data_IF_747910736836
#
_entry.id   IF_747910736836
#
_cell.length_a   1.000
_cell.length_b   1.000
_cell.length_c   1.000
_cell.angle_alpha   90.00
_cell.angle_beta   90.00
_cell.angle_gamma   90.00
#
_symmetry.space_group_name_H-M   'P 1'
#
loop_
_entity.id
_entity.type
_entity.pdbx_description
1 polymer ?
#
# COMPACT_ATOMS: atom_id res chain seq x y z
N UNK A 1 -14.26 -35.00 -10.35
CA UNK A 1 -12.95 -33.95 -10.69
C UNK A 1 -13.28 -32.58 -9.56
N UNK A 2 -12.38 -32.37 -9.31
CA UNK A 2 -12.30 -30.95 -8.44
C UNK A 2 -11.78 -29.91 -9.11
N UNK A 3 -12.14 -29.06 -9.60
CA UNK A 3 -12.60 -27.43 -9.92
C UNK A 3 -11.28 -26.60 -9.59
N UNK A 4 -10.33 -26.26 -10.29
CA UNK A 4 -9.10 -25.31 -10.32
C UNK A 4 -9.46 -24.20 -9.66
N UNK A 5 -9.86 -23.61 -8.38
CA UNK A 5 -9.75 -22.37 -8.05
C UNK A 5 -9.20 -20.88 -9.05
N UNK A 6 -9.82 -20.12 -9.43
CA UNK A 6 -9.41 -19.14 -9.84
C UNK A 6 -9.02 -17.87 -9.09
N UNK A 7 -7.24 -17.96 -9.00
CA UNK A 7 -6.75 -17.06 -7.82
C UNK A 7 -6.31 -15.89 -8.49
N UNK A 8 -6.74 -14.61 -7.98
CA UNK A 8 -6.26 -13.38 -8.16
C UNK A 8 -5.21 -12.58 -7.37
N UNK A 9 -4.77 -11.78 -8.05
CA UNK A 9 -3.51 -11.00 -7.60
C UNK A 9 -4.41 -9.78 -6.43
N UNK A 10 -3.43 -9.24 -5.54
CA UNK A 10 -3.75 -8.00 -4.89
C UNK A 10 -4.32 -6.94 -5.76
N UNK A 11 -3.21 -7.00 -6.48
CA UNK A 11 -3.37 -5.80 -7.21
C UNK A 11 -4.59 -5.93 -8.16
N UNK A 12 -4.48 -6.45 -8.78
CA UNK A 12 -6.02 -6.65 -9.49
C UNK A 12 -7.31 -6.50 -8.96
N UNK A 13 -7.45 -6.82 -7.60
CA UNK A 13 -8.51 -6.79 -6.75
C UNK A 13 -8.92 -5.55 -6.36
N UNK A 14 -7.76 -4.93 -5.98
CA UNK A 14 -7.71 -3.51 -5.92
C UNK A 14 -7.84 -2.69 -6.81
N UNK A 15 -7.45 -2.61 -7.81
CA UNK A 15 -7.77 -2.06 -8.98
C UNK A 15 -9.37 -2.17 -9.51
N UNK A 16 -9.76 -3.59 -9.15
CA UNK A 16 -11.64 -3.72 -9.94
C UNK A 16 -12.43 -2.69 -8.48
N UNK A 17 -11.57 -2.85 -7.28
CA UNK A 17 -12.64 -1.98 -6.57
C UNK A 17 -12.39 -0.50 -6.59
N UNK A 18 -11.09 -0.21 -6.24
CA UNK A 18 -11.10 0.89 -6.98
C UNK A 18 -11.90 1.84 -7.87
N UNK A 19 -11.94 0.94 -9.23
CA UNK A 19 -12.36 1.31 -10.35
C UNK A 19 -14.44 1.31 -10.03
N UNK A 20 -15.15 0.61 -8.85
CA UNK A 20 -15.95 1.01 -8.90
C UNK A 20 -16.36 2.04 -8.01
N UNK A 21 -15.26 2.53 -6.40
CA UNK A 21 -15.52 2.99 -6.09
C UNK A 21 -15.11 4.83 -6.69
N UNK A 22 -14.66 4.88 -8.15
CA UNK A 22 -14.89 5.92 -9.09
C UNK A 22 -15.93 5.68 -9.54
N UNK A 23 -17.32 5.13 -9.36
CA UNK A 23 -18.34 5.18 -9.77
C UNK A 23 -18.46 4.21 -11.50
N UNK A 24 -17.58 3.51 -11.52
CA UNK A 24 -17.87 2.29 -12.22
C UNK A 24 -18.97 1.32 -12.13
N UNK A 25 -20.15 0.97 -13.01
CA UNK A 25 -21.13 -0.18 -12.20
C UNK A 25 -20.39 -1.40 -12.57
N UNK A 26 -21.11 -2.56 -11.28
CA UNK A 26 -20.54 -3.66 -11.71
C UNK A 26 -20.70 -4.28 -13.03
N UNK A 27 -21.75 -4.07 -13.71
CA UNK A 27 -21.94 -4.44 -14.99
C UNK A 27 -20.38 -4.09 -15.95
N UNK A 28 -20.24 -2.94 -16.09
CA UNK A 28 -18.74 -2.51 -17.29
C UNK A 28 -17.82 -3.33 -16.23
N UNK A 29 -17.64 -3.95 -15.27
CA UNK A 29 -16.45 -4.52 -14.33
C UNK A 29 -16.34 -5.94 -14.99
N UNK A 30 -18.11 -6.99 -14.80
CA UNK A 30 -17.99 -7.84 -15.17
C UNK A 30 -17.80 -8.31 -16.73
N UNK A 31 -18.12 -7.16 -17.83
CA UNK A 31 -17.85 -7.21 -18.94
C UNK A 31 -16.10 -6.84 -18.94
N UNK A 32 -15.85 -6.36 -18.18
CA UNK A 32 -13.96 -6.53 -19.36
C UNK A 32 -13.35 -7.46 -18.27
N UNK A 33 -13.99 -8.03 -17.20
CA UNK A 33 -12.75 -8.74 -16.45
C UNK A 33 -13.49 -10.71 -16.17
N UNK A 34 -15.24 -10.38 -17.02
CA UNK A 34 -15.15 -11.91 -16.41
C UNK A 34 -15.91 -12.35 -14.80
N UNK A 35 -16.12 -11.32 -13.56
CA UNK A 35 -15.93 -11.55 -13.03
C UNK A 35 -17.45 -11.95 -11.92
N UNK A 36 -17.37 -13.15 -10.71
CA UNK A 36 -18.43 -13.09 -10.29
C UNK A 36 -18.87 -12.13 -9.26
N UNK A 37 -20.39 -11.94 -9.30
CA UNK A 37 -20.86 -11.29 -8.47
C UNK A 37 -20.38 -11.42 -7.27
N UNK A 38 -20.93 -12.23 -6.65
CA UNK A 38 -20.47 -12.66 -5.18
C UNK A 38 -18.82 -12.43 -4.52
N UNK A 39 -18.11 -12.45 -5.97
CA UNK A 39 -16.74 -13.02 -5.76
C UNK A 39 -16.42 -11.03 -5.30
N UNK A 40 -16.90 -10.72 -6.07
CA UNK A 40 -16.77 -9.07 -6.16
C UNK A 40 -17.37 -8.12 -5.37
N UNK A 41 -18.30 -8.55 -4.72
CA UNK A 41 -19.12 -7.68 -3.34
C UNK A 41 -18.35 -8.40 -2.48
N UNK A 42 -17.92 -9.55 -2.04
CA UNK A 42 -17.08 -9.76 -1.20
C UNK A 42 -15.85 -8.98 -0.90
N UNK A 43 -15.22 -8.77 -2.02
CA UNK A 43 -13.88 -7.51 -2.22
C UNK A 43 -14.32 -6.12 -1.98
N UNK A 44 -15.27 -5.74 -2.60
CA UNK A 44 -15.62 -4.48 -2.25
C UNK A 44 -16.12 -4.33 -0.71
N UNK A 45 -16.96 -5.24 -0.12
CA UNK A 45 -17.21 -4.93 1.23
C UNK A 45 -15.73 -5.37 2.09
N UNK A 46 -14.95 -6.15 2.20
CA UNK A 46 -13.57 -6.14 2.59
C UNK A 46 -12.26 -5.39 2.80
N UNK A 47 -12.85 -4.58 1.75
CA UNK A 47 -11.99 -3.22 1.09
C UNK A 47 -12.63 -1.99 1.96
N UNK A 48 -14.07 -2.28 2.05
CA UNK A 48 -14.61 -1.02 3.14
C UNK A 48 -14.32 -1.04 4.27
N UNK A 49 -14.04 -2.19 4.68
CA UNK A 49 -13.85 -2.60 6.65
C UNK A 49 -12.22 -2.49 6.63
N UNK A 50 -11.44 -2.77 5.77
CA UNK A 50 -10.29 -3.02 6.40
C UNK A 50 -9.35 -2.57 5.39
N UNK A 51 -9.36 -1.45 4.22
CA UNK A 51 -8.96 -0.97 3.02
C UNK A 51 -8.33 -2.51 2.21
N UNK A 52 -6.86 -1.80 1.57
CA UNK A 52 -6.21 -2.89 1.00
C UNK A 52 -5.99 -4.06 1.84
N UNK A 53 -5.65 -4.07 3.06
CA UNK A 53 -5.19 -5.10 4.07
C UNK A 53 -6.69 -6.46 3.92
N UNK A 54 -7.45 -5.86 3.25
CA UNK A 54 -9.10 -6.84 3.32
C UNK A 54 -9.10 -7.19 2.36
N UNK A 55 -7.77 -7.07 1.05
CA UNK A 55 -8.07 -7.93 0.13
C UNK A 55 -6.93 -9.13 -0.26
N UNK A 56 -6.28 -8.72 1.32
CA UNK A 56 -5.06 -10.14 1.07
C UNK A 56 -5.68 -11.11 1.23
N UNK A 57 -4.94 -12.28 0.56
CA UNK A 57 -5.53 -13.90 0.79
C UNK A 57 -4.41 -14.21 2.42
N UNK A 58 -5.26 -14.29 2.83
CA UNK A 58 -4.96 -14.74 4.15
C UNK A 58 -4.63 -16.33 4.26
N UNK A 59 -5.09 -17.08 3.30
CA UNK A 59 -4.97 -18.44 3.43
C UNK A 59 -3.90 -19.01 3.37
N UNK A 60 -3.57 -19.79 4.32
CA UNK A 60 -1.85 -19.98 4.10
C UNK A 60 -0.73 -19.72 5.22
N UNK A 61 0.31 -20.11 5.85
CA UNK A 61 1.31 -18.78 6.76
C UNK A 61 1.47 -17.84 5.96
N UNK A 62 1.81 -17.22 6.69
CA UNK A 62 1.65 -15.56 6.79
C UNK A 62 3.08 -15.61 5.78
N UNK A 63 3.41 -14.89 4.90
CA UNK A 63 4.91 -14.78 4.13
C UNK A 63 5.20 -13.27 4.68
N UNK A 64 6.51 -13.22 4.98
CA UNK A 64 7.68 -12.93 5.54
C UNK A 64 7.40 -11.66 5.37
N UNK A 65 6.81 -10.72 5.37
CA UNK A 65 7.16 -9.50 4.76
C UNK A 65 7.81 -8.91 5.07
N UNK A 66 8.90 -8.04 4.48
CA UNK A 66 9.82 -6.86 5.14
C UNK A 66 8.93 -5.97 5.89
N UNK A 67 8.22 -5.49 6.47
CA UNK A 67 7.42 -5.42 7.34
C UNK A 67 7.55 -5.55 9.26
N UNK A 68 8.58 -7.24 8.58
CA UNK A 68 8.66 -7.82 9.89
C UNK A 68 9.94 -7.67 10.51
N UNK A 69 10.95 -7.33 9.26
CA UNK A 69 12.38 -6.60 9.75
C UNK A 69 12.51 -5.48 9.92
N UNK A 70 11.35 -4.49 9.80
CA UNK A 70 11.21 -2.62 10.90
C UNK A 70 11.02 -3.33 11.81
N UNK A 71 10.21 -4.27 12.15
CA UNK A 71 9.52 -4.37 13.33
C UNK A 71 10.33 -4.97 14.50
N UNK A 72 11.09 -6.20 13.68
CA UNK A 72 12.23 -6.81 14.32
C UNK A 72 13.41 -6.18 15.01
N UNK A 73 13.90 -4.66 14.69
CA UNK A 73 14.93 -4.28 15.23
C UNK A 73 14.44 -3.30 16.25
N UNK A 74 15.59 -4.28 16.96
CA UNK A 74 15.78 -3.38 18.45
C UNK A 74 14.75 -2.26 18.84
N UNK A 75 14.51 -1.16 19.29
CA UNK A 75 14.33 0.07 19.49
C UNK A 75 15.41 0.98 19.35
N UNK A 76 16.53 0.43 20.05
CA UNK A 76 17.34 1.51 19.96
C UNK A 76 18.04 1.91 18.85
N UNK A 77 18.14 0.41 17.63
CA UNK A 77 18.63 0.32 16.21
C UNK A 77 18.06 1.27 15.66
N UNK A 78 16.50 1.59 15.27
CA UNK A 78 15.72 2.00 14.60
C UNK A 78 15.70 4.08 15.52
N UNK A 79 16.00 4.07 16.95
CA UNK A 79 16.26 5.12 17.08
C UNK A 79 17.30 5.86 16.72
N UNK A 80 18.38 5.18 16.80
CA UNK A 80 19.36 5.72 16.14
C UNK A 80 19.98 6.44 14.39
N UNK A 81 19.39 5.10 13.68
CA UNK A 81 18.92 5.35 11.94
C UNK A 81 17.74 6.57 12.54
N UNK A 82 16.86 6.53 13.04
CA UNK A 82 16.25 8.10 12.26
C UNK A 82 16.67 9.48 13.35
N UNK A 83 17.54 9.25 14.26
CA UNK A 83 18.33 10.36 14.66
C UNK A 83 19.38 10.49 13.71
N UNK A 84 19.86 9.67 12.62
CA UNK A 84 20.74 9.87 11.83
C UNK A 84 20.08 10.85 10.74
N UNK A 85 19.51 10.17 9.96
CA UNK A 85 18.39 10.50 8.92
C UNK A 85 18.02 12.36 9.37
N UNK A 86 17.31 12.60 10.94
CA UNK A 86 16.34 13.59 11.40
C UNK A 86 17.56 14.72 11.27
N UNK A 87 19.47 14.28 11.26
CA UNK A 87 20.33 15.00 11.28
C UNK A 87 20.58 15.60 9.70
N UNK A 88 20.86 14.66 9.26
CA UNK A 88 20.82 14.44 7.77
C UNK A 88 19.87 15.72 7.06
N UNK A 89 18.77 15.42 7.61
CA UNK A 89 18.25 16.26 6.79
C UNK A 89 18.00 17.57 7.22
N UNK A 90 18.07 17.93 8.49
CA UNK A 90 18.96 19.44 8.87
C UNK A 90 19.64 19.98 8.46
N UNK A 91 20.75 19.56 7.96
CA UNK A 91 22.09 19.66 7.44
C UNK A 91 21.88 20.12 6.07
N UNK A 92 20.91 19.08 5.22
CA UNK A 92 20.60 19.97 3.61
C UNK A 92 19.47 20.89 4.21
N UNK A 93 18.37 21.00 4.88
CA UNK A 93 17.64 22.43 5.20
C UNK A 93 18.14 23.76 5.39
N UNK A 94 19.72 23.78 6.23
CA UNK A 94 20.52 24.67 6.43
C UNK A 94 21.53 25.25 5.67
N UNK A 95 21.93 24.38 4.65
CA UNK A 95 22.58 24.69 3.70
C UNK A 95 21.83 25.42 2.81
N UNK A 96 20.26 25.12 2.22
CA UNK A 96 19.16 25.56 1.63
C UNK A 96 19.41 26.50 1.94
N UNK A 97 18.59 27.02 3.22
CA UNK A 97 18.91 28.58 3.89
C UNK A 97 19.60 29.23 3.57
N UNK A 98 20.79 29.10 3.89
CA UNK A 98 22.06 29.69 3.81
C UNK A 98 22.23 30.28 2.03
N UNK A 99 21.69 29.28 1.10
CA UNK A 99 21.60 29.86 -0.07
C UNK A 99 20.72 31.02 -0.34
N UNK A 100 19.67 30.77 0.27
CA UNK A 100 18.43 31.80 0.55
C UNK A 100 18.46 33.00 0.55
N UNK A 101 19.87 32.91 1.75
CA UNK A 101 20.36 34.32 2.20
C UNK A 101 21.19 34.85 1.70
N UNK A 102 22.47 34.14 1.19
CA UNK A 102 23.02 34.70 -0.03
C UNK A 102 22.75 35.10 -0.99
N UNK A 103 21.41 34.46 -1.85
CA UNK A 103 21.09 35.19 -2.98
C UNK A 103 20.14 36.20 -2.93
N UNK A 104 19.52 36.71 -1.65
CA UNK A 104 18.86 37.85 -1.57
C UNK A 104 20.00 39.32 -1.60
N UNK A 105 21.21 39.57 -1.12
CA UNK A 105 22.08 40.29 -0.61
C UNK A 105 23.19 40.33 -2.43
N UNK A 106 23.00 39.68 -3.28
CA UNK A 106 23.45 40.36 -4.33
C UNK A 106 22.39 40.80 -5.51
#
# INVERSE_FOLDING_TARGET
MGQIKKSYSLEFKHHVVEKFEQGATYNEIKEAHGLDLRMFRRWVRKYRDNGLKGLEDRRGRPRKTDDTFEKLLPPGEKIQRLEAEIEFLKKLLEARKGERSQRRKR
#
